data_IF_885047935372
#
_entry.id   IF_885047935372
#
_cell.length_a   1.000
_cell.length_b   1.000
_cell.length_c   1.000
_cell.angle_alpha   90.00
_cell.angle_beta   90.00
_cell.angle_gamma   90.00
#
_symmetry.space_group_name_H-M   'P 1'
#
loop_
_entity.id
_entity.type
_entity.pdbx_description
1 polymer ?
#
# COMPACT_ATOMS: atom_id res chain seq x y z
N UNK A 1 5.83 28.44 -15.67
CA UNK A 1 5.15 29.63 -14.94
C UNK A 1 6.27 30.39 -14.89
N UNK A 2 5.55 31.80 -15.03
CA UNK A 2 6.91 33.24 -15.35
C UNK A 2 7.01 33.16 -13.69
N UNK A 3 8.51 33.10 -13.18
CA UNK A 3 8.89 33.82 -11.94
C UNK A 3 9.14 34.50 -12.07
N UNK A 4 8.25 36.05 -11.16
CA UNK A 4 8.11 37.23 -11.06
C UNK A 4 8.96 37.46 -9.78
N UNK A 5 9.63 38.58 -9.63
CA UNK A 5 10.42 39.17 -8.52
C UNK A 5 10.16 40.29 -8.04
N UNK A 6 9.95 40.49 -6.93
CA UNK A 6 9.59 42.13 -6.51
C UNK A 6 10.80 43.44 -6.41
N UNK A 7 10.87 44.94 -6.07
CA UNK A 7 11.28 45.44 -5.89
C UNK A 7 12.70 44.90 -4.58
N UNK A 8 11.97 43.84 -3.77
CA UNK A 8 12.99 43.44 -2.57
C UNK A 8 13.94 41.99 -2.65
N UNK A 9 13.43 41.81 -3.90
CA UNK A 9 14.15 40.55 -4.79
C UNK A 9 13.39 39.39 -4.13
N UNK A 10 11.88 39.53 -3.67
CA UNK A 10 10.80 38.85 -2.93
C UNK A 10 10.23 37.54 -4.42
N UNK A 11 10.40 36.06 -4.89
CA UNK A 11 9.37 35.55 -5.69
C UNK A 11 8.55 35.67 -5.43
N UNK A 12 7.55 36.03 -6.89
CA UNK A 12 6.46 35.38 -6.29
C UNK A 12 5.74 34.33 -7.69
N UNK A 13 5.00 33.61 -7.09
CA UNK A 13 4.75 32.56 -7.97
C UNK A 13 2.77 33.01 -7.62
N UNK A 14 2.37 32.81 -9.42
CA UNK A 14 0.94 32.52 -9.08
C UNK A 14 0.06 31.32 -9.24
N UNK A 15 -0.87 31.68 -7.95
CA UNK A 15 -1.21 30.84 -7.47
C UNK A 15 -3.10 30.46 -8.69
N UNK A 16 -3.38 29.78 -8.50
CA UNK A 16 -4.53 29.29 -9.33
C UNK A 16 -5.94 30.06 -9.55
N UNK A 17 -6.14 30.89 -8.48
CA UNK A 17 -6.86 32.08 -8.25
C UNK A 17 -5.85 33.18 -9.16
N UNK A 18 -5.16 32.87 -10.08
CA UNK A 18 -4.27 33.81 -10.79
C UNK A 18 -3.56 35.33 -10.70
N UNK A 19 -3.43 35.19 -8.95
CA UNK A 19 -2.97 36.05 -7.68
C UNK A 19 -1.45 35.72 -7.52
N UNK A 20 -0.90 37.01 -7.82
CA UNK A 20 0.62 36.41 -7.82
C UNK A 20 1.02 36.55 -5.96
N UNK A 21 1.59 35.52 -5.20
CA UNK A 21 1.63 35.28 -3.68
C UNK A 21 3.21 34.92 -4.16
N UNK A 22 4.12 35.62 -2.17
CA UNK A 22 5.49 35.43 -2.30
C UNK A 22 5.21 33.66 -2.00
N UNK A 23 6.51 33.25 -3.02
CA UNK A 23 6.94 31.78 -2.30
C UNK A 23 7.74 31.58 -1.46
N UNK A 24 6.99 30.66 -0.27
CA UNK A 24 7.78 30.37 0.84
C UNK A 24 8.78 29.77 0.41
N UNK A 25 10.04 29.86 1.37
CA UNK A 25 11.29 29.49 1.21
C UNK A 25 11.41 28.41 2.37
N UNK A 26 12.51 27.99 2.62
CA UNK A 26 12.49 27.03 3.72
C UNK A 26 13.32 28.08 5.06
N UNK A 27 13.83 29.37 5.00
CA UNK A 27 13.85 30.26 5.67
C UNK A 27 12.79 31.15 5.59
N UNK A 28 11.54 31.43 5.18
CA UNK A 28 10.90 32.73 5.07
C UNK A 28 10.69 32.98 3.86
N UNK A 29 10.30 33.81 2.63
CA UNK A 29 9.81 34.10 1.74
C UNK A 29 10.97 33.90 1.02
N UNK A 30 10.86 33.10 -0.34
CA UNK A 30 12.19 32.85 -1.11
C UNK A 30 12.83 34.25 -1.77
N UNK A 31 13.95 34.53 -1.57
CA UNK A 31 14.69 35.47 -2.54
C UNK A 31 15.11 35.27 -3.51
N UNK A 32 15.83 36.10 -4.54
CA UNK A 32 15.83 36.18 -5.76
C UNK A 32 16.73 37.37 -5.85
N UNK A 33 18.35 37.17 -5.35
CA UNK A 33 19.54 38.33 -5.32
C UNK A 33 20.33 37.83 -5.69
N UNK A 34 20.93 38.94 -6.47
CA UNK A 34 22.30 38.81 -7.00
C UNK A 34 23.60 38.55 -5.72
N UNK A 35 24.62 38.07 -5.79
CA UNK A 35 26.03 38.12 -4.76
C UNK A 35 26.06 39.32 -4.02
N UNK A 36 25.53 40.60 -4.35
CA UNK A 36 25.47 41.89 -3.96
C UNK A 36 24.18 42.29 -2.68
N UNK A 37 23.37 41.40 -3.12
CA UNK A 37 21.62 41.09 -2.51
C UNK A 37 21.19 41.81 -3.25
N UNK A 38 21.49 43.18 -4.31
CA UNK A 38 20.40 43.36 -5.28
C UNK A 38 19.91 42.55 -5.59
N UNK A 39 17.74 42.72 -6.37
CA UNK A 39 17.11 42.01 -6.84
C UNK A 39 17.52 41.43 -8.05
N UNK A 40 17.36 40.30 -8.44
CA UNK A 40 18.19 39.82 -9.78
C UNK A 40 16.84 39.37 -11.49
N UNK A 41 17.29 41.43 -11.36
CA UNK A 41 15.57 41.54 -12.27
C UNK A 41 16.32 42.15 -13.80
N UNK A 42 15.51 41.46 -14.86
CA UNK A 42 15.88 41.46 -16.04
C UNK A 42 15.93 43.17 -16.29
N UNK A 43 16.99 43.79 -16.73
CA UNK A 43 17.08 45.27 -17.04
C UNK A 43 16.58 45.60 -18.09
N UNK A 44 15.89 46.55 -19.04
CA UNK A 44 16.31 47.34 -20.11
C UNK A 44 17.58 48.00 -20.29
N UNK A 45 17.14 48.28 -22.00
CA UNK A 45 18.56 48.74 -22.50
C UNK A 45 18.91 49.82 -21.76
N UNK A 46 18.43 50.98 -20.61
CA UNK A 46 18.73 52.28 -20.10
C UNK A 46 19.14 51.76 -19.13
N UNK A 47 19.29 50.18 -18.48
CA UNK A 47 19.32 49.89 -17.11
C UNK A 47 18.32 50.15 -16.36
N UNK A 48 16.81 50.05 -16.29
CA UNK A 48 15.96 49.93 -15.89
C UNK A 48 15.42 49.28 -15.54
N UNK A 49 14.50 48.35 -14.59
CA UNK A 49 13.96 46.81 -14.49
C UNK A 49 13.00 46.93 -15.24
N UNK A 50 12.97 45.84 -15.80
CA UNK A 50 11.74 45.38 -17.03
C UNK A 50 10.47 44.88 -16.09
N UNK A 51 9.55 45.97 -16.30
CA UNK A 51 8.20 45.18 -15.35
C UNK A 51 7.40 44.59 -15.91
N UNK A 52 6.95 43.34 -15.73
CA UNK A 52 6.07 42.61 -16.17
C UNK A 52 4.65 42.92 -16.53
N UNK A 53 4.63 42.99 -17.68
CA UNK A 53 2.86 43.29 -18.11
C UNK A 53 1.82 42.49 -18.35
N UNK A 54 0.64 42.46 -18.32
CA UNK A 54 -0.65 41.22 -18.38
C UNK A 54 -0.59 41.20 -20.07
N UNK A 55 -1.89 40.65 -20.57
CA UNK A 55 -1.62 40.71 -21.58
C UNK A 55 -2.77 41.98 -22.33
N UNK A 56 -2.94 42.85 -21.53
CA UNK A 56 -3.52 44.21 -21.41
C UNK A 56 -2.46 44.89 -21.61
N UNK A 57 -1.44 45.12 -21.53
CA UNK A 57 -0.14 45.93 -21.18
C UNK A 57 -0.23 46.44 -20.08
N UNK A 58 -1.29 45.97 -18.88
CA UNK A 58 -1.06 46.45 -17.38
C UNK A 58 -0.15 45.88 -16.61
N UNK A 59 0.68 47.31 -15.47
CA UNK A 59 1.78 46.59 -14.99
C UNK A 59 0.88 45.32 -13.85
N UNK A 60 2.01 44.08 -13.56
CA UNK A 60 1.62 43.28 -13.08
C UNK A 60 1.96 42.99 -11.49
N UNK A 61 0.98 43.58 -10.50
CA UNK A 61 1.05 43.77 -9.55
C UNK A 61 0.96 42.37 -8.65
N UNK A 62 1.70 42.24 -7.24
CA UNK A 62 1.62 41.22 -6.06
C UNK A 62 0.09 41.35 -5.53
N UNK A 63 -0.41 40.80 -4.93
CA UNK A 63 -1.24 40.43 -3.70
C UNK A 63 -1.04 42.06 -2.96
N UNK A 64 -0.15 42.22 -2.34
CA UNK A 64 0.06 43.39 -1.70
C UNK A 64 -0.09 44.96 -2.25
N UNK A 65 -0.02 44.83 -3.74
CA UNK A 65 0.09 46.00 -4.55
C UNK A 65 1.40 46.39 -5.31
N UNK A 66 2.13 45.78 -4.91
CA UNK A 66 3.93 45.72 -5.37
C UNK A 66 4.09 45.28 -6.92
N UNK A 67 4.50 46.35 -7.72
CA UNK A 67 5.04 46.24 -8.93
C UNK A 67 6.03 44.58 -9.32
N UNK A 68 5.74 43.90 -10.42
CA UNK A 68 6.68 42.68 -10.75
C UNK A 68 7.07 42.99 -11.64
N UNK A 69 8.48 42.69 -11.58
CA UNK A 69 9.49 42.41 -12.58
C UNK A 69 10.27 40.80 -12.91
N UNK A 70 10.72 40.86 -13.91
CA UNK A 70 10.86 39.79 -14.74
C UNK A 70 12.24 39.13 -14.15
N UNK A 71 12.62 38.31 -13.75
CA UNK A 71 14.11 37.76 -13.35
C UNK A 71 14.78 37.30 -14.55
N UNK A 72 15.94 38.23 -13.98
CA UNK A 72 17.45 38.34 -14.94
C UNK A 72 17.78 36.75 -15.85
N UNK A 73 17.59 35.63 -15.34
CA UNK A 73 17.70 33.95 -15.07
C UNK A 73 16.85 33.62 -15.71
N UNK A 74 15.66 34.12 -16.30
CA UNK A 74 14.52 33.44 -16.83
C UNK A 74 14.70 33.28 -18.02
N UNK A 75 15.29 33.54 -19.31
CA UNK A 75 15.53 33.58 -20.25
C UNK A 75 16.16 32.52 -21.14
N UNK A 76 16.38 31.24 -20.70
CA UNK A 76 16.50 29.78 -20.98
C UNK A 76 15.40 28.82 -21.00
N UNK A 77 14.33 28.92 -20.21
CA UNK A 77 13.20 27.89 -20.49
C UNK A 77 12.52 28.14 -21.39
N UNK A 78 12.83 28.59 -22.63
CA UNK A 78 11.71 28.74 -23.56
C UNK A 78 11.68 27.41 -24.28
N UNK A 79 12.12 26.31 -23.36
CA UNK A 79 11.40 24.88 -23.99
C UNK A 79 10.66 24.95 -23.40
N UNK A 80 9.39 25.05 -24.14
CA UNK A 80 7.79 24.62 -23.75
C UNK A 80 7.59 24.11 -22.01
N UNK A 81 6.80 24.88 -21.43
CA UNK A 81 5.66 24.66 -20.61
C UNK A 81 5.62 23.08 -20.55
N UNK A 82 7.13 22.08 -19.92
CA UNK A 82 6.78 20.80 -19.66
C UNK A 82 7.45 20.70 -18.13
N UNK A 83 8.32 21.41 -17.40
CA UNK A 83 9.29 21.27 -15.73
C UNK A 83 8.70 20.85 -15.19
N UNK A 84 7.27 20.24 -14.94
CA UNK A 84 6.82 19.14 -14.05
C UNK A 84 7.07 17.47 -14.51
N UNK A 85 7.24 17.69 -15.62
CA UNK A 85 7.01 16.15 -16.43
C UNK A 85 8.49 15.34 -16.31
N UNK A 86 9.77 15.91 -15.81
CA UNK A 86 10.75 15.12 -16.19
C UNK A 86 11.23 14.35 -14.99
N UNK A 87 10.57 15.24 -13.63
CA UNK A 87 10.90 14.11 -12.49
C UNK A 87 9.36 13.38 -12.58
N UNK A 88 8.58 13.61 -12.81
CA UNK A 88 7.00 12.55 -12.94
C UNK A 88 7.46 11.73 -14.02
N UNK A 89 7.89 11.44 -15.02
CA UNK A 89 8.79 10.45 -15.88
C UNK A 89 9.71 9.64 -15.35
N UNK A 90 10.69 10.54 -14.66
CA UNK A 90 11.48 9.86 -13.71
C UNK A 90 11.15 8.90 -12.70
N UNK A 91 10.36 9.18 -12.36
CA UNK A 91 9.33 8.62 -10.89
C UNK A 91 8.88 7.63 -11.65
N UNK A 92 8.35 7.96 -12.91
CA UNK A 92 7.26 6.84 -13.37
C UNK A 92 7.98 5.57 -14.27
N UNK A 93 8.74 5.91 -14.99
CA UNK A 93 10.25 5.24 -15.43
C UNK A 93 10.69 4.09 -14.33
N UNK A 94 11.09 4.66 -12.90
CA UNK A 94 11.32 3.80 -11.96
C UNK A 94 10.22 3.32 -11.00
N UNK A 95 8.88 3.60 -11.12
CA UNK A 95 7.74 2.78 -11.13
C UNK A 95 7.40 1.40 -11.88
N UNK A 96 7.68 2.58 -13.18
CA UNK A 96 7.67 0.86 -14.28
C UNK A 96 8.41 0.11 -13.93
N UNK A 97 9.63 0.22 -13.68
CA UNK A 97 10.99 -0.92 -13.74
C UNK A 97 10.63 -1.38 -12.57
N UNK A 98 10.12 -0.87 -11.55
CA UNK A 98 9.91 -1.63 -10.53
C UNK A 98 8.68 -2.63 -10.49
N UNK A 99 7.99 -2.24 -10.86
CA UNK A 99 6.43 -2.83 -11.81
C UNK A 99 7.20 -4.66 -12.18
N UNK A 100 8.18 -4.51 -12.87
CA UNK A 100 9.00 -5.43 -13.93
C UNK A 100 9.20 -6.56 -13.09
N UNK A 101 10.36 -5.89 -12.16
CA UNK A 101 10.67 -6.52 -10.90
C UNK A 101 9.98 -7.68 -10.40
N UNK A 102 8.64 -6.84 -9.57
CA UNK A 102 7.73 -7.53 -9.00
C UNK A 102 7.19 -8.66 -10.04
N UNK A 103 7.30 -8.28 -11.35
CA UNK A 103 6.27 -9.85 -12.35
C UNK A 103 7.30 -10.89 -12.38
N UNK A 104 8.98 -10.35 -12.67
CA UNK A 104 9.57 -11.19 -12.85
C UNK A 104 9.81 -12.14 -11.45
N UNK A 105 9.02 -11.66 -10.10
CA UNK A 105 9.52 -12.24 -9.17
C UNK A 105 8.29 -13.17 -8.67
N UNK A 106 6.84 -12.93 -9.34
CA UNK A 106 6.06 -13.74 -9.44
C UNK A 106 6.12 -15.07 -10.59
N UNK A 107 6.51 -14.79 -11.32
CA UNK A 107 7.08 -15.84 -13.05
C UNK A 107 7.75 -16.38 -12.18
N UNK A 108 9.08 -16.65 -11.34
CA UNK A 108 9.51 -17.23 -10.96
C UNK A 108 9.07 -18.18 -9.43
N UNK A 109 8.32 -17.47 -8.56
CA UNK A 109 7.31 -18.13 -7.89
C UNK A 109 6.02 -19.19 -8.43
N UNK A 110 5.90 -18.39 -9.50
CA UNK A 110 4.71 -19.77 -10.44
C UNK A 110 5.49 -20.92 -10.48
N UNK A 111 6.69 -20.33 -11.67
CA UNK A 111 7.56 -22.09 -12.19
C UNK A 111 8.12 -22.58 -11.49
N UNK A 112 8.71 -22.14 -10.45
CA UNK A 112 8.90 -23.24 -9.19
C UNK A 112 8.17 -23.64 -7.73
N UNK A 113 7.08 -22.94 -8.06
CA UNK A 113 5.90 -23.71 -6.85
C UNK A 113 5.14 -24.34 -7.59
N UNK A 114 4.76 -24.17 -9.14
CA UNK A 114 3.60 -25.51 -9.71
C UNK A 114 4.48 -26.57 -9.54
N UNK A 115 5.60 -26.77 -10.00
CA UNK A 115 6.42 -28.21 -9.58
C UNK A 115 6.14 -28.96 -7.82
N UNK A 116 6.24 -28.03 -7.29
CA UNK A 116 6.14 -28.29 -6.19
C UNK A 116 4.81 -28.59 -5.38
N UNK A 117 3.82 -27.89 -6.02
CA UNK A 117 2.31 -27.89 -5.73
C UNK A 117 1.79 -29.17 -6.51
N UNK A 118 2.26 -29.47 -7.29
CA UNK A 118 1.53 -30.76 -8.16
C UNK A 118 2.26 -32.35 -7.13
N UNK A 119 3.38 -31.62 -6.77
CA UNK A 119 3.84 -32.83 -6.00
C UNK A 119 3.53 -32.93 -4.63
N UNK A 120 3.34 -32.38 -4.09
CA UNK A 120 2.77 -31.92 -2.73
C UNK A 120 0.86 -32.23 -3.05
N UNK A 121 0.47 -32.23 -4.74
CA UNK A 121 -0.88 -32.34 -4.58
C UNK A 121 -1.30 -33.76 -4.89
N UNK A 122 -0.43 -34.19 -5.60
CA UNK A 122 -0.10 -35.56 -6.12
C UNK A 122 0.21 -36.63 -4.79
N UNK A 123 1.14 -36.23 -3.79
CA UNK A 123 0.38 -36.95 -2.03
C UNK A 123 -0.23 -36.88 -1.68
N UNK A 124 -0.63 -35.53 -1.05
CA UNK A 124 -2.00 -35.00 -0.71
C UNK A 124 -3.48 -35.37 -0.98
N UNK A 125 -3.48 -36.35 -2.47
CA UNK A 125 -4.69 -36.69 -3.22
C UNK A 125 -4.66 -37.99 -2.75
N UNK A 126 -3.80 -38.75 -1.95
CA UNK A 126 -4.39 -40.12 -1.33
C UNK A 126 -5.27 -39.39 0.01
N UNK A 127 -6.18 -40.66 0.51
CA UNK A 127 -7.35 -40.20 1.05
C UNK A 127 -6.86 -39.57 2.55
N UNK A 128 -5.61 -39.95 3.35
CA UNK A 128 -5.37 -38.94 4.00
C UNK A 128 -4.52 -37.74 4.35
N UNK A 129 -4.59 -37.69 3.19
CA UNK A 129 -4.27 -35.81 3.25
C UNK A 129 -5.00 -34.96 3.16
N UNK A 130 -5.80 -34.94 3.37
CA UNK A 130 -6.90 -33.88 3.10
C UNK A 130 -6.94 -32.91 3.66
N UNK A 131 -7.05 -33.40 5.36
CA UNK A 131 -6.94 -32.31 5.87
C UNK A 131 -5.60 -31.31 5.88
N UNK A 132 -4.29 -31.75 5.59
CA UNK A 132 -2.82 -31.10 5.61
C UNK A 132 -3.53 -30.06 3.78
N UNK A 133 -4.04 -30.56 2.93
CA UNK A 133 -4.15 -29.45 1.93
C UNK A 133 -4.72 -28.62 2.51
N UNK A 134 -6.07 -28.14 3.67
CA UNK A 134 -6.86 -27.34 3.78
C UNK A 134 -6.01 -26.16 4.13
N UNK A 135 -4.96 -26.61 5.38
CA UNK A 135 -4.09 -25.70 5.80
C UNK A 135 -2.62 -24.74 4.97
N UNK A 136 -2.33 -25.56 3.51
CA UNK A 136 -1.74 -25.47 2.77
C UNK A 136 -2.42 -24.23 2.30
N UNK A 137 -3.63 -24.37 1.53
CA UNK A 137 -4.02 -23.55 0.74
C UNK A 137 -4.62 -22.44 1.58
N UNK A 138 -5.01 -22.40 3.06
CA UNK A 138 -5.30 -21.52 3.76
C UNK A 138 -3.68 -20.34 4.05
N UNK A 139 -2.62 -20.81 4.06
CA UNK A 139 -1.09 -20.47 3.68
C UNK A 139 -0.89 -19.83 2.94
N UNK A 140 -1.12 -20.52 1.30
CA UNK A 140 -1.87 -19.61 0.21
C UNK A 140 -2.46 -18.27 0.55
N UNK A 141 -3.39 -18.32 0.56
CA UNK A 141 -4.56 -17.59 0.37
C UNK A 141 -3.95 -16.62 1.34
N UNK A 142 -3.64 -16.68 2.98
CA UNK A 142 -3.27 -15.71 3.70
C UNK A 142 -1.71 -14.63 3.13
N UNK A 143 -0.75 -15.60 2.23
CA UNK A 143 0.36 -14.76 1.82
C UNK A 143 0.20 -14.12 0.59
N UNK A 144 -1.03 -14.06 -0.31
CA UNK A 144 -1.53 -13.54 -1.07
C UNK A 144 -2.39 -12.12 -0.48
N UNK A 145 -2.82 -12.46 0.50
CA UNK A 145 -3.68 -11.64 1.33
C UNK A 145 -2.72 -10.46 1.41
N UNK A 146 -1.71 -10.78 2.57
CA UNK A 146 -0.78 -9.93 2.98
C UNK A 146 0.01 -8.79 1.74
N UNK A 147 0.51 -9.70 0.74
CA UNK A 147 0.91 -9.10 -0.60
C UNK A 147 0.11 -7.68 -0.52
N UNK A 148 -1.41 -8.50 -1.05
CA UNK A 148 -2.46 -7.13 -1.83
C UNK A 148 -2.50 -6.37 -0.33
N UNK A 149 -2.67 -6.38 0.56
CA UNK A 149 -2.44 -5.26 1.94
C UNK A 149 -1.24 -4.37 1.64
N UNK A 150 -0.01 -5.16 1.76
CA UNK A 150 0.76 -4.45 1.37
C UNK A 150 0.90 -3.20 0.10
N UNK A 151 0.42 -3.66 -0.72
CA UNK A 151 0.22 -2.61 -1.68
C UNK A 151 -0.42 -2.02 -1.84
N UNK A 152 -2.05 -2.35 -1.58
CA UNK A 152 -2.77 -1.37 -0.85
C UNK A 152 -2.13 0.02 0.46
N UNK A 153 -1.49 -0.61 1.39
CA UNK A 153 -0.71 0.49 2.04
C UNK A 153 0.01 1.42 1.16
N UNK A 154 0.62 1.14 0.47
CA UNK A 154 2.09 1.52 -0.56
C UNK A 154 1.07 2.61 -1.43
N UNK A 155 -0.12 2.14 -1.95
CA UNK A 155 -0.94 3.18 -2.73
C UNK A 155 -1.44 4.35 -1.68
N UNK A 156 -1.82 4.09 -0.44
CA UNK A 156 -2.13 4.90 0.37
C UNK A 156 -0.71 6.33 0.57
N UNK A 157 0.08 5.24 0.81
CA UNK A 157 1.38 6.45 1.29
C UNK A 157 1.88 7.35 -0.12
N UNK A 158 2.22 6.85 -1.42
CA UNK A 158 2.35 7.78 -2.48
C UNK A 158 1.27 8.13 -2.84
N UNK A 159 0.32 8.31 -2.73
CA UNK A 159 -0.88 8.88 -3.20
C UNK A 159 -0.97 10.71 -2.70
N UNK A 160 -0.15 10.67 -1.55
CA UNK A 160 -0.76 11.59 -0.54
C UNK A 160 -2.16 11.88 -0.31
N UNK A 161 -3.17 10.96 -0.34
CA UNK A 161 -4.26 11.06 0.07
C UNK A 161 -3.95 11.24 1.84
N UNK A 162 -4.67 11.81 2.53
CA UNK A 162 -5.02 11.44 3.86
C UNK A 162 -5.98 10.97 3.82
N UNK A 163 -6.59 9.61 3.42
CA UNK A 163 -7.51 8.70 3.26
C UNK A 163 -6.99 7.58 4.10
N UNK A 164 -7.12 7.70 5.15
CA UNK A 164 -6.39 6.10 5.87
C UNK A 164 -7.79 5.24 6.02
N UNK A 165 -9.77 5.91 5.43
CA UNK A 165 -10.34 5.10 5.14
C UNK A 165 -10.46 4.45 3.55
N UNK A 166 -9.24 4.46 2.81
CA UNK A 166 -9.47 3.65 1.90
C UNK A 166 -7.95 2.93 2.31
N UNK A 167 -7.70 2.33 3.57
CA UNK A 167 -6.70 1.53 3.80
C UNK A 167 -7.78 0.71 5.42
N UNK A 168 -8.26 1.31 5.75
CA UNK A 168 -9.48 0.52 6.36
C UNK A 168 -10.76 -0.28 5.82
N UNK A 169 -10.96 0.05 4.81
CA UNK A 169 -12.27 -0.23 4.04
C UNK A 169 -11.80 -2.01 3.73
N UNK A 170 -10.74 -2.14 2.95
CA UNK A 170 -9.83 -3.46 2.35
C UNK A 170 -9.52 -4.51 4.07
N UNK A 171 -9.13 -3.68 4.72
CA UNK A 171 -8.60 -4.20 6.04
C UNK A 171 -9.76 -5.23 6.92
N UNK A 172 -10.76 -4.07 6.59
CA UNK A 172 -12.17 -4.76 7.40
C UNK A 172 -12.94 -5.98 7.17
N UNK A 173 -12.91 -5.54 5.70
CA UNK A 173 -13.53 -6.55 4.28
C UNK A 173 -12.97 -8.08 4.58
N UNK A 174 -11.28 -8.32 4.34
CA UNK A 174 -10.85 -9.02 4.33
C UNK A 174 -10.72 -9.91 5.99
N UNK A 175 -10.86 -9.08 6.95
CA UNK A 175 -11.26 -9.86 8.46
C UNK A 175 -12.52 -10.03 8.40
N UNK A 176 -13.44 -9.63 7.94
CA UNK A 176 -14.85 -10.25 8.19
C UNK A 176 -14.87 -11.32 7.29
N UNK A 177 -14.35 -11.38 6.11
CA UNK A 177 -13.96 -12.89 5.83
C UNK A 177 -13.29 -13.94 5.87
N UNK A 178 -11.71 -13.45 6.36
CA UNK A 178 -11.12 -14.32 7.28
C UNK A 178 -11.75 -14.39 8.57
N UNK A 179 -12.46 -14.44 9.81
CA UNK A 179 -13.26 -14.30 10.50
C UNK A 179 -14.59 -15.00 10.48
N UNK A 180 -14.99 -15.33 9.03
CA UNK A 180 -15.65 -15.80 8.75
C UNK A 180 -15.59 -17.78 8.11
N UNK A 181 -14.31 -18.09 7.61
CA UNK A 181 -13.77 -18.72 7.08
C UNK A 181 -13.11 -19.16 8.21
N UNK A 182 -12.32 -18.45 9.55
CA UNK A 182 -12.21 -19.13 10.47
C UNK A 182 -13.09 -19.73 11.80
N UNK A 183 -14.41 -19.05 11.26
CA UNK A 183 -15.69 -19.38 12.17
C UNK A 183 -16.63 -20.85 11.64
N UNK A 184 -16.17 -20.74 10.69
CA UNK A 184 -16.32 -22.30 9.68
C UNK A 184 -15.87 -23.28 10.07
N UNK A 185 -14.23 -22.89 9.99
CA UNK A 185 -12.85 -24.27 9.91
C UNK A 185 -13.53 -24.74 11.73
N UNK A 186 -13.78 -23.19 12.51
CA UNK A 186 -13.25 -23.66 13.84
C UNK A 186 -15.00 -24.83 14.15
N UNK A 187 -15.73 -24.54 14.11
CA UNK A 187 -17.31 -25.47 13.43
C UNK A 187 -17.21 -26.58 13.19
N UNK A 188 -16.92 -26.78 11.99
CA UNK A 188 -16.49 -28.56 11.51
C UNK A 188 -15.20 -28.75 12.37
N UNK A 189 -14.12 -28.59 13.07
CA UNK A 189 -13.79 -28.96 14.17
C UNK A 189 -14.00 -29.42 15.42
N UNK A 190 -14.80 -28.40 15.89
CA UNK A 190 -15.90 -29.24 17.42
C UNK A 190 -16.51 -30.45 16.88
N UNK A 191 -17.26 -30.67 15.86
CA UNK A 191 -18.11 -31.48 15.21
C UNK A 191 -17.07 -32.58 15.50
N UNK A 192 -16.18 -32.72 14.72
CA UNK A 192 -15.04 -33.77 15.04
C UNK A 192 -14.75 -34.29 16.17
N UNK A 193 -14.24 -33.33 16.71
CA UNK A 193 -13.27 -33.61 17.95
C UNK A 193 -15.06 -34.47 18.84
N UNK A 194 -16.27 -33.79 18.93
CA UNK A 194 -17.16 -33.97 19.72
C UNK A 194 -17.43 -35.83 18.90
N UNK A 195 -17.70 -35.82 17.42
CA UNK A 195 -18.02 -37.38 17.46
C UNK A 195 -16.72 -38.79 17.88
N UNK A 196 -15.36 -38.11 17.58
CA UNK A 196 -13.93 -38.45 18.69
C UNK A 196 -14.32 -39.00 20.06
N UNK A 197 -14.69 -38.40 20.56
CA UNK A 197 -15.09 -38.49 22.31
C UNK A 197 -16.35 -39.02 22.34
N UNK A 198 -17.46 -39.13 21.83
CA UNK A 198 -18.49 -40.03 22.44
C UNK A 198 -18.09 -41.45 21.25
N UNK A 199 -17.47 -41.93 20.17
CA UNK A 199 -17.05 -42.80 20.08
C UNK A 199 -15.83 -43.91 20.85
N UNK A 200 -15.12 -42.78 21.92
CA UNK A 200 -14.21 -43.15 22.24
C UNK A 200 -14.90 -44.10 23.69
N UNK A 201 -15.86 -43.11 23.94
CA UNK A 201 -16.72 -43.27 25.39
C UNK A 201 -18.02 -44.23 25.08
N UNK A 202 -18.28 -44.79 23.89
CA UNK A 202 -18.76 -45.70 23.66
C UNK A 202 -18.22 -47.08 23.54
N UNK A 203 -16.76 -47.00 23.55
CA UNK A 203 -15.83 -47.77 23.16
C UNK A 203 -15.88 -48.27 24.61
N UNK A 204 -15.53 -47.51 26.12
CA UNK A 204 -14.83 -47.67 27.33
C UNK A 204 -16.03 -48.12 27.30
N UNK A 205 -17.29 -47.35 27.35
CA UNK A 205 -18.76 -48.11 28.18
C UNK A 205 -19.13 -49.60 27.99
N UNK A 206 -18.80 -50.23 26.77
CA UNK A 206 -18.78 -51.16 26.44
C UNK A 206 -17.46 -52.22 27.09
N UNK A 207 -16.59 -51.68 27.03
CA UNK A 207 -15.61 -52.55 27.69
C UNK A 207 -15.42 -52.63 29.29
N UNK A 208 -16.47 -51.58 30.19
CA UNK A 208 -16.70 -51.80 31.46
C UNK A 208 -17.99 -52.90 31.27
N UNK A 209 -18.95 -53.00 30.37
CA UNK A 209 -19.73 -54.27 30.39
C UNK A 209 -19.63 -55.36 30.45
N UNK A 210 -18.69 -55.66 29.72
CA UNK A 210 -17.62 -56.88 29.24
C UNK A 210 -16.97 -57.31 30.55
N UNK A 211 -15.78 -56.27 31.47
CA UNK A 211 -15.59 -56.60 32.49
C UNK A 211 -16.63 -56.95 33.86
N UNK A 212 -17.36 -56.13 33.94
CA UNK A 212 -18.86 -56.39 35.09
C UNK A 212 -19.03 -57.90 34.30
N UNK A 213 -19.55 -58.30 33.11
CA UNK A 213 -20.21 -59.57 32.87
C UNK A 213 -19.69 -61.14 33.23
N UNK A 214 -17.73 -60.62 32.97
CA UNK A 214 -16.62 -61.61 32.79
C UNK A 214 -16.38 -61.81 34.48
N UNK A 215 -16.70 -60.69 35.37
CA UNK A 215 -16.52 -60.69 36.74
C UNK A 215 -17.39 -61.46 37.58
N UNK A 216 -18.98 -61.16 36.80
CA UNK A 216 -20.32 -61.76 37.55
C UNK A 216 -19.84 -63.45 37.08
N UNK A 217 -19.29 -63.94 36.06
CA UNK A 217 -19.55 -65.28 35.72
C UNK A 217 -18.23 -66.40 36.58
N UNK A 218 -17.51 -65.25 37.38
CA UNK A 218 -16.49 -65.70 38.06
C UNK A 218 -16.99 -66.08 39.33
N UNK A 219 -18.51 -65.35 39.94
CA UNK A 219 -18.59 -65.80 40.97
C UNK A 219 -20.02 -66.69 41.32
N UNK A 220 -19.98 -67.42 39.91
CA UNK A 220 -21.20 -68.67 39.96
C UNK A 220 -20.33 -69.71 39.29
N UNK A 221 -19.16 -70.31 39.55
CA UNK A 221 -18.48 -70.93 39.40
C UNK A 221 -18.81 -72.16 40.66
N UNK A 222 -19.86 -73.22 40.45
CA UNK A 222 -19.88 -73.74 41.85
C UNK A 222 -18.42 -74.28 42.87
N UNK A 223 -18.55 -74.19 43.75
CA UNK A 223 -17.69 -74.91 44.73
C UNK A 223 -16.94 -75.88 44.59
N UNK A 224 -16.17 -76.66 43.98
CA UNK A 224 -15.34 -78.20 43.82
C UNK A 224 -15.45 -78.46 44.98
N UNK A 225 -16.21 -79.34 45.13
CA UNK A 225 -16.50 -80.89 46.01
C UNK A 225 -15.68 -81.70 46.36
#
# INVERSE_FOLDING_TARGET
>A
MSKLVDENGVVHERGWDGQYRPKQGLLGPARETDWRGQPNVEKDWLGNPKGERDEWGRPVQSTSGKNLYRSAGSDNDNTGSSNGGGEILIGLLVLFLLFFVVLIFIGVILVLGIPVLITVWKKLSSSAGRKELGVFLAGIFTLIGLVFLSFLAWESLAGGYNGWETVLYPILALSGWGGAIWITIRQRWYKDIHRATNSLLEEYGRGVELMLEQVGSFFDQPEPN
#
